data_IF_923735170248
#
_entry.id   IF_923735170248
#
_cell.length_a   1.000
_cell.length_b   1.000
_cell.length_c   1.000
_cell.angle_alpha   90.00
_cell.angle_beta   90.00
_cell.angle_gamma   90.00
#
_symmetry.space_group_name_H-M   'P 1'
#
loop_
_entity.id
_entity.type
_entity.pdbx_description
1 polymer ?
#
# COMPACT_ATOMS: atom_id res chain seq x y z
N UNK A 1 -23.01 -10.76 -22.10
CA UNK A 1 -22.34 -10.33 -20.49
C UNK A 1 -22.40 -11.58 -19.78
N UNK A 2 -22.61 -12.84 -20.19
CA UNK A 2 -23.02 -13.72 -18.52
C UNK A 2 -21.59 -14.67 -18.52
N UNK A 3 -20.25 -14.56 -18.89
CA UNK A 3 -19.22 -15.28 -18.65
C UNK A 3 -18.41 -14.65 -17.93
N UNK A 4 -18.54 -13.44 -17.62
CA UNK A 4 -17.81 -12.77 -16.17
C UNK A 4 -17.64 -11.30 -16.87
N UNK A 5 -17.71 -10.47 -15.50
CA UNK A 5 -18.02 -9.01 -15.74
C UNK A 5 -16.22 -8.27 -15.98
N UNK A 6 -15.53 -9.01 -15.44
CA UNK A 6 -14.23 -8.71 -16.03
C UNK A 6 -12.88 -9.17 -17.40
N UNK A 7 -13.10 -8.80 -17.91
CA UNK A 7 -12.45 -9.31 -19.33
C UNK A 7 -11.26 -10.25 -18.98
N UNK A 8 -10.37 -9.55 -17.54
CA UNK A 8 -9.43 -10.48 -17.36
C UNK A 8 -9.45 -11.42 -16.72
N UNK A 9 -10.91 -11.74 -16.21
CA UNK A 9 -11.47 -13.17 -15.54
C UNK A 9 -11.72 -14.02 -16.46
N UNK A 10 -12.27 -13.62 -17.78
CA UNK A 10 -12.68 -14.01 -18.84
C UNK A 10 -11.61 -14.68 -19.56
N UNK A 11 -10.42 -14.09 -20.15
CA UNK A 11 -9.06 -14.36 -20.21
C UNK A 11 -8.23 -15.52 -19.43
N UNK A 12 -8.54 -15.28 -18.28
CA UNK A 12 -7.63 -16.30 -17.59
C UNK A 12 -8.58 -17.59 -17.46
N UNK A 13 -10.01 -17.48 -17.61
CA UNK A 13 -10.59 -18.97 -17.02
C UNK A 13 -10.55 -19.32 -18.50
N UNK A 14 -10.61 -18.53 -19.82
CA UNK A 14 -10.44 -18.84 -20.86
C UNK A 14 -9.54 -19.72 -21.35
N UNK A 15 -7.58 -19.33 -20.90
CA UNK A 15 -6.58 -19.76 -21.18
C UNK A 15 -6.67 -21.64 -20.09
N UNK A 16 -6.99 -21.28 -18.73
CA UNK A 16 -7.08 -22.42 -17.80
C UNK A 16 -7.86 -23.60 -18.66
N UNK A 17 -9.14 -23.02 -19.05
CA UNK A 17 -10.04 -24.00 -19.83
C UNK A 17 -9.75 -24.81 -21.30
N UNK A 18 -9.04 -24.05 -22.14
CA UNK A 18 -8.07 -24.46 -22.88
C UNK A 18 -7.32 -25.29 -22.58
N UNK A 19 -5.83 -25.05 -21.46
CA UNK A 19 -5.17 -25.86 -21.48
C UNK A 19 -5.42 -27.42 -21.04
N UNK A 20 -6.74 -27.63 -20.86
CA UNK A 20 -7.96 -28.86 -20.30
C UNK A 20 -8.36 -29.38 -21.13
N UNK A 21 -8.31 -28.73 -22.82
CA UNK A 21 -8.76 -28.70 -23.82
C UNK A 21 -10.58 -28.75 -24.03
N UNK A 22 -10.72 -27.56 -23.13
CA UNK A 22 -12.24 -27.20 -23.12
C UNK A 22 -12.08 -25.71 -23.80
N UNK A 23 -13.61 -26.00 -25.29
CA UNK A 23 -13.46 -24.56 -25.48
C UNK A 23 -14.39 -23.85 -25.22
N UNK A 24 -14.32 -22.31 -24.72
CA UNK A 24 -15.68 -21.32 -24.67
C UNK A 24 -16.12 -21.28 -26.06
N UNK A 25 -17.02 -21.41 -26.45
CA UNK A 25 -18.15 -21.00 -27.57
C UNK A 25 -18.64 -19.30 -27.03
N UNK A 26 -18.83 -18.41 -28.16
CA UNK A 26 -19.21 -17.36 -27.90
C UNK A 26 -20.43 -17.24 -29.54
N UNK A 27 -21.94 -17.70 -29.05
CA UNK A 27 -22.99 -17.63 -29.85
C UNK A 27 -22.99 -16.46 -30.94
N UNK A 28 -22.87 -15.37 -29.71
CA UNK A 28 -23.20 -14.07 -30.56
C UNK A 28 -22.05 -13.80 -31.84
N UNK A 29 -20.66 -14.10 -31.43
CA UNK A 29 -20.05 -13.96 -32.47
C UNK A 29 -19.50 -15.53 -33.42
N UNK A 30 -20.03 -16.62 -33.25
CA UNK A 30 -20.21 -17.60 -33.56
C UNK A 30 -18.68 -18.21 -33.84
N UNK A 31 -17.90 -17.70 -32.23
CA UNK A 31 -16.66 -18.37 -32.37
C UNK A 31 -16.17 -18.89 -31.11
N UNK A 32 -15.22 -20.15 -31.30
CA UNK A 32 -15.07 -21.11 -30.27
C UNK A 32 -13.65 -20.76 -29.81
N UNK A 33 -13.23 -20.27 -28.95
CA UNK A 33 -11.69 -20.41 -28.47
C UNK A 33 -10.36 -21.40 -28.63
N UNK A 34 -11.07 -22.36 -29.15
CA UNK A 34 -9.87 -23.78 -29.77
C UNK A 34 -9.50 -23.33 -30.79
N UNK A 35 -10.21 -22.53 -31.81
CA UNK A 35 -10.06 -22.17 -32.96
C UNK A 35 -9.29 -20.76 -33.33
N UNK A 36 -8.46 -20.60 -34.53
CA UNK A 36 -7.42 -19.50 -34.71
C UNK A 36 -8.40 -18.43 -34.32
N UNK A 37 -9.30 -18.31 -35.16
CA UNK A 37 -10.62 -16.92 -34.65
C UNK A 37 -10.92 -16.89 -33.13
N UNK A 38 -10.86 -17.88 -32.43
CA UNK A 38 -10.67 -18.09 -30.65
C UNK A 38 -9.20 -17.18 -30.05
N UNK A 39 -8.50 -18.00 -30.73
CA UNK A 39 -7.03 -17.33 -30.35
C UNK A 39 -6.53 -15.81 -30.43
N UNK A 40 -6.85 -15.50 -31.96
CA UNK A 40 -7.21 -13.49 -31.98
C UNK A 40 -7.98 -13.08 -31.34
N UNK A 41 -9.53 -13.17 -31.17
CA UNK A 41 -10.63 -12.73 -30.24
C UNK A 41 -9.27 -12.83 -28.66
N UNK A 42 -9.03 -13.80 -27.85
CA UNK A 42 -8.68 -13.77 -27.10
C UNK A 42 -7.35 -12.56 -26.68
N UNK A 43 -6.71 -12.67 -27.83
CA UNK A 43 -5.61 -11.94 -27.85
C UNK A 43 -5.77 -10.51 -27.96
N UNK A 44 -6.76 -10.18 -28.48
CA UNK A 44 -7.63 -8.82 -28.93
C UNK A 44 -8.00 -8.04 -27.48
N UNK A 45 -8.78 -9.29 -26.91
CA UNK A 45 -9.27 -9.02 -25.65
C UNK A 45 -8.38 -8.59 -24.27
N UNK A 46 -7.02 -9.66 -24.39
CA UNK A 46 -6.20 -9.35 -23.43
C UNK A 46 -5.01 -8.39 -23.83
N UNK A 47 -4.92 -7.41 -25.32
CA UNK A 47 -4.65 -6.44 -25.41
C UNK A 47 -5.01 -4.93 -24.59
N UNK A 48 -6.27 -5.13 -24.83
CA UNK A 48 -7.65 -4.19 -24.22
C UNK A 48 -7.73 -3.92 -22.65
N UNK A 49 -7.42 -5.43 -22.29
CA UNK A 49 -7.60 -5.86 -20.44
C UNK A 49 -6.44 -4.87 -20.13
N UNK A 50 -4.95 -5.39 -21.02
CA UNK A 50 -3.93 -4.22 -20.30
C UNK A 50 -3.67 -3.01 -20.53
N UNK A 51 -4.17 -2.60 -21.83
CA UNK A 51 -4.34 -0.89 -22.06
C UNK A 51 -5.20 -0.29 -21.27
N UNK A 52 -6.28 -0.73 -20.67
CA UNK A 52 -7.05 -0.13 -19.21
C UNK A 52 -6.26 -0.68 -18.32
N UNK A 53 -5.63 -1.46 -17.44
CA UNK A 53 -5.22 -1.47 -16.62
C UNK A 53 -4.13 -0.41 -16.49
N UNK A 54 -3.24 -0.43 -17.37
CA UNK A 54 -2.14 0.58 -17.39
C UNK A 54 -2.55 1.80 -17.30
N UNK A 55 -4.18 2.45 -18.41
CA UNK A 55 -4.85 3.41 -18.26
C UNK A 55 -5.11 3.93 -16.29
N UNK A 56 -5.74 2.74 -15.77
CA UNK A 56 -6.48 3.02 -14.60
C UNK A 56 -5.07 2.98 -13.93
N UNK A 57 -4.16 3.00 -13.74
CA UNK A 57 -2.77 3.19 -12.82
C UNK A 57 -2.40 4.14 -13.44
N UNK A 58 -1.82 5.26 -14.25
CA UNK A 58 -1.39 6.49 -14.59
C UNK A 58 -2.24 7.42 -13.95
N UNK A 59 -3.93 7.11 -14.56
CA UNK A 59 -5.32 7.98 -13.74
C UNK A 59 -5.00 8.05 -12.26
N UNK A 60 -5.31 6.84 -11.58
CA UNK A 60 -4.46 7.06 -10.20
C UNK A 60 -3.31 7.59 -9.80
N UNK A 61 -2.55 7.06 -10.68
CA UNK A 61 -0.65 8.21 -10.14
C UNK A 61 -0.95 9.70 -10.51
N UNK A 62 -1.79 9.85 -11.70
CA UNK A 62 -2.05 11.64 -11.90
C UNK A 62 -2.84 11.69 -10.47
N UNK A 63 -3.69 11.30 -10.13
CA UNK A 63 -4.92 11.61 -9.15
C UNK A 63 -4.08 12.13 -8.28
N UNK A 64 -3.03 10.93 -7.39
CA UNK A 64 -2.72 11.21 -6.03
C UNK A 64 -1.38 12.67 -6.40
N UNK A 65 -0.78 12.53 -7.29
CA UNK A 65 -0.08 13.76 -7.69
C UNK A 65 -0.83 15.02 -7.73
N UNK A 66 -1.69 14.98 -8.11
CA UNK A 66 -2.76 16.28 -7.97
C UNK A 66 -3.43 16.95 -6.92
N UNK A 67 -3.59 15.64 -5.80
CA UNK A 67 -3.73 16.36 -4.60
C UNK A 67 -2.39 17.00 -3.81
N UNK A 68 -1.23 15.93 -3.70
CA UNK A 68 0.35 16.61 -3.36
C UNK A 68 0.42 18.14 -4.04
N UNK A 69 0.05 18.16 -4.91
CA UNK A 69 0.68 19.54 -5.44
C UNK A 69 -0.68 20.86 -5.16
N UNK A 70 -2.05 20.48 -4.63
CA UNK A 70 -2.88 20.89 -3.99
C UNK A 70 -2.95 21.54 -2.66
N UNK A 71 -1.54 20.79 -1.80
CA UNK A 71 -0.97 20.64 -1.04
C UNK A 71 -1.85 19.67 0.08
N UNK A 72 -2.62 18.73 -0.31
CA UNK A 72 -3.29 17.97 0.50
C UNK A 72 -2.54 16.70 0.58
N UNK A 73 -2.24 16.71 2.25
CA UNK A 73 -1.40 15.72 3.00
C UNK A 73 -2.30 14.51 2.65
N UNK A 74 -1.45 13.00 2.04
CA UNK A 74 -2.38 11.99 1.78
C UNK A 74 -1.77 10.95 2.75
N UNK A 75 -2.08 11.00 4.10
CA UNK A 75 -1.71 10.24 5.40
C UNK A 75 -2.77 9.07 5.74
N UNK A 76 -2.52 7.93 6.42
CA UNK A 76 -3.44 7.20 7.23
C UNK A 76 -2.65 7.04 8.14
N UNK A 77 -2.56 7.76 9.27
CA UNK A 77 -1.70 7.68 10.67
C UNK A 77 -2.87 6.52 11.42
N UNK A 78 -4.19 6.48 11.02
CA UNK A 78 -4.76 5.62 11.60
C UNK A 78 -4.08 4.08 11.72
N UNK A 79 -3.55 3.88 10.81
CA UNK A 79 -2.77 2.90 11.04
C UNK A 79 -1.23 2.33 11.55
N UNK A 80 -0.80 3.53 11.98
CA UNK A 80 0.51 3.64 13.05
C UNK A 80 0.09 3.23 14.41
N UNK A 81 1.40 2.87 14.38
CA UNK A 81 1.26 2.67 16.33
C UNK A 81 1.03 3.67 16.97
N UNK A 82 0.25 4.17 18.38
CA UNK A 82 0.33 5.70 18.70
C UNK A 82 -0.73 6.88 18.24
N UNK A 83 -1.18 5.96 17.07
CA UNK A 83 -1.92 7.44 16.30
C UNK A 83 -3.38 6.55 15.85
N UNK A 84 -4.72 7.73 16.33
CA UNK A 84 -5.85 7.21 16.12
C UNK A 84 -6.77 8.41 15.47
N UNK A 85 -7.89 8.44 14.38
CA UNK A 85 -8.70 9.54 14.34
C UNK A 85 -9.65 9.65 15.16
N UNK A 86 -10.34 10.63 15.19
CA UNK A 86 -11.50 11.24 16.04
C UNK A 86 -12.54 11.30 15.58
N UNK A 87 -13.66 11.51 16.55
CA UNK A 87 -14.89 11.10 15.26
C UNK A 87 -14.92 12.57 14.35
N UNK A 88 -14.11 13.42 14.32
CA UNK A 88 -14.47 14.38 13.05
C UNK A 88 -13.43 14.13 11.98
N UNK A 89 -12.72 13.02 12.23
CA UNK A 89 -11.47 12.61 11.21
C UNK A 89 -10.64 13.08 11.80
N UNK A 90 -9.88 14.07 12.37
CA UNK A 90 -8.69 14.68 12.70
C UNK A 90 -7.51 13.56 13.78
N UNK A 91 -5.99 13.73 13.41
CA UNK A 91 -5.25 12.69 14.16
C UNK A 91 -5.33 13.20 15.55
N UNK A 92 -5.20 12.50 15.99
CA UNK A 92 -4.66 12.41 17.86
C UNK A 92 -3.88 11.64 18.42
N UNK A 93 -3.11 11.52 19.35
CA UNK A 93 -2.55 10.43 19.82
C UNK A 93 -3.04 9.90 20.40
N UNK A 94 -2.99 8.24 20.34
CA UNK A 94 -3.47 7.04 21.07
C UNK A 94 -3.19 6.70 22.42
N UNK A 95 -3.93 6.84 23.33
CA UNK A 95 -3.42 6.49 24.38
C UNK A 95 -3.61 5.33 24.91
N UNK A 96 -2.71 4.33 25.67
CA UNK A 96 -1.55 4.26 26.22
C UNK A 96 -0.60 3.93 24.90
N UNK A 97 -0.60 4.15 23.34
CA UNK A 97 0.32 3.63 22.74
C UNK A 97 1.08 4.16 22.38
N UNK A 98 0.47 6.06 22.45
CA UNK A 98 1.82 7.19 22.47
C UNK A 98 2.49 7.26 23.29
N UNK A 99 2.18 6.84 24.58
CA UNK A 99 2.90 6.72 26.07
C UNK A 99 4.45 5.53 26.01
N UNK A 100 3.71 4.35 24.76
CA UNK A 100 4.86 3.65 24.43
C UNK A 100 6.32 4.19 23.58
N UNK A 101 5.47 4.71 22.58
CA UNK A 101 6.56 5.64 21.72
C UNK A 101 7.41 6.66 22.06
N UNK A 102 6.67 7.25 22.74
CA UNK A 102 7.53 8.38 23.73
C UNK A 102 8.71 7.40 25.05
N UNK A 103 8.75 6.61 25.28
CA UNK A 103 9.89 5.49 26.08
C UNK A 103 10.44 5.18 24.96
N UNK A 104 9.81 4.67 23.98
CA UNK A 104 11.10 4.13 22.96
C UNK A 104 11.83 5.40 22.38
N UNK A 105 11.92 6.90 22.47
CA UNK A 105 12.43 7.20 21.69
C UNK A 105 13.51 7.53 23.29
N UNK A 106 12.85 7.76 24.19
CA UNK A 106 13.69 7.78 25.70
C UNK A 106 15.25 7.05 25.87
N UNK A 107 14.54 5.74 25.69
CA UNK A 107 15.79 4.49 25.82
C UNK A 107 16.25 4.59 24.44
N UNK A 108 16.09 5.24 23.57
CA UNK A 108 17.11 5.39 22.36
C UNK A 108 17.96 5.84 22.91
N UNK A 109 17.76 7.69 23.13
CA UNK A 109 18.62 8.63 23.66
C UNK A 109 19.31 7.97 24.83
N UNK A 110 18.97 7.40 25.55
CA UNK A 110 19.65 7.01 26.77
C UNK A 110 20.70 5.91 25.59
N UNK A 111 20.76 5.49 24.85
CA UNK A 111 21.92 4.63 24.03
C UNK A 111 21.69 3.10 24.04
N UNK A 112 20.16 2.76 24.40
CA UNK A 112 19.74 1.36 24.46
C UNK A 112 19.44 0.86 22.74
N UNK A 113 19.89 -0.02 22.16
CA UNK A 113 19.54 -0.45 20.78
C UNK A 113 18.43 -1.27 20.88
N UNK A 114 17.68 -0.76 19.61
CA UNK A 114 16.14 -1.28 19.16
C UNK A 114 16.38 -2.88 19.50
N UNK A 115 16.58 -3.79 19.70
CA UNK A 115 17.01 -5.04 19.88
C UNK A 115 16.14 -5.42 21.67
N UNK A 116 17.08 -4.39 22.23
CA UNK A 116 17.13 -4.44 23.58
C UNK A 116 15.51 -3.70 23.68
N UNK A 117 15.53 -2.83 23.25
CA UNK A 117 14.18 -2.43 23.39
C UNK A 117 12.48 -2.95 23.03
N UNK A 118 13.26 -3.84 21.89
CA UNK A 118 12.21 -4.74 21.68
C UNK A 118 11.70 -5.45 22.81
N UNK A 119 12.76 -6.37 23.15
CA UNK A 119 12.53 -7.33 24.23
C UNK A 119 11.92 -7.20 25.32
N UNK A 120 12.16 -5.65 25.99
CA UNK A 120 11.50 -5.31 26.97
C UNK A 120 9.83 -5.10 26.69
N UNK A 121 9.58 -4.33 25.50
CA UNK A 121 8.22 -4.40 25.09
C UNK A 121 7.59 -5.34 24.90
N UNK A 122 8.27 -6.43 24.31
CA UNK A 122 7.98 -7.70 24.51
C UNK A 122 7.45 -8.57 26.02
N UNK A 123 8.16 -8.81 26.49
CA UNK A 123 8.69 -8.83 28.14
C UNK A 123 7.32 -8.33 28.96
N UNK A 124 7.38 -7.36 28.88
CA UNK A 124 5.33 -6.60 29.06
C UNK A 124 4.60 -7.00 28.35
N UNK A 125 4.42 -7.79 27.59
CA UNK A 125 3.22 -8.25 26.28
C UNK A 125 2.94 -6.89 26.11
N UNK A 126 3.09 -5.93 25.69
CA UNK A 126 3.10 -5.27 24.67
C UNK A 126 2.99 -5.51 23.09
N UNK A 127 1.66 -4.94 22.43
CA UNK A 127 1.69 -5.81 21.01
C UNK A 127 2.00 -4.45 20.38
N UNK A 128 1.86 -4.95 18.87
CA UNK A 128 1.88 -3.84 17.65
C UNK A 128 0.55 -3.02 17.32
N UNK A 129 0.10 -3.06 16.63
CA UNK A 129 -0.84 -2.33 15.87
C UNK A 129 -2.04 -3.53 15.43
N UNK A 130 -1.05 -4.81 14.86
CA UNK A 130 -1.47 -5.62 14.51
C UNK A 130 -1.50 -7.13 15.10
N UNK A 131 -1.08 -6.63 16.58
CA UNK A 131 -0.78 -7.62 17.60
C UNK A 131 0.35 -8.47 17.28
N UNK A 132 1.17 -8.31 16.85
CA UNK A 132 2.59 -8.62 16.62
C UNK A 132 3.59 -8.41 18.16
N UNK A 133 4.71 -9.16 18.18
CA UNK A 133 5.62 -8.84 18.86
C UNK A 133 6.37 -8.10 18.29
N UNK A 134 7.00 -7.58 19.20
CA UNK A 134 8.38 -6.17 18.36
C UNK A 134 9.05 -6.88 18.31
N UNK A 135 10.03 -6.11 16.86
CA UNK A 135 11.38 -6.45 16.96
C UNK A 135 12.41 -5.45 16.39
N UNK A 136 13.30 -5.28 16.74
CA UNK A 136 14.28 -4.19 16.48
C UNK A 136 14.14 -3.67 14.82
N UNK A 137 13.86 -4.64 13.99
CA UNK A 137 13.56 -3.41 12.81
C UNK A 137 11.84 -2.86 13.39
N UNK A 138 11.18 -3.22 13.56
CA UNK A 138 10.05 -2.48 13.42
C UNK A 138 9.91 -1.42 14.81
N UNK A 139 11.39 -1.45 15.96
CA UNK A 139 11.72 0.15 16.82
C UNK A 139 12.51 0.39 15.74
N UNK A 140 13.30 0.44 15.37
CA UNK A 140 14.24 1.35 14.27
C UNK A 140 13.30 1.75 13.15
N UNK A 141 12.42 1.35 12.77
CA UNK A 141 11.38 1.81 11.72
C UNK A 141 10.46 3.14 12.70
N UNK A 142 9.73 3.12 13.58
CA UNK A 142 9.16 3.81 14.80
C UNK A 142 10.28 5.07 15.16
N UNK A 143 11.46 5.08 15.17
CA UNK A 143 12.77 5.94 15.65
C UNK A 143 12.63 6.99 14.58
N UNK A 144 12.97 6.28 12.90
CA UNK A 144 13.07 6.89 12.04
C UNK A 144 11.99 7.84 11.04
N UNK A 145 10.74 7.12 11.74
CA UNK A 145 9.36 7.66 10.99
C UNK A 145 8.84 9.04 11.24
N UNK A 146 9.43 10.19 10.22
CA UNK A 146 8.51 11.86 10.83
C UNK A 146 7.46 11.66 11.02
N UNK A 147 6.35 10.89 11.36
CA UNK A 147 5.02 10.74 11.79
C UNK A 147 5.00 11.35 13.22
N UNK A 148 6.14 10.99 13.97
CA UNK A 148 5.92 10.84 15.45
C UNK A 148 6.19 12.06 16.25
N UNK A 149 6.85 13.07 15.07
CA UNK A 149 7.16 14.41 15.36
C UNK A 149 6.62 15.64 14.42
N UNK A 150 4.89 14.99 14.42
CA UNK A 150 4.00 16.06 13.48
C UNK A 150 4.30 16.49 11.83
N UNK A 151 5.07 15.47 11.24
CA UNK A 151 5.30 15.93 9.94
C UNK A 151 5.25 14.63 8.91
N UNK A 152 5.15 14.88 7.88
CA UNK A 152 4.74 13.55 6.98
C UNK A 152 5.75 13.53 5.19
N UNK A 153 6.56 13.09 5.20
CA UNK A 153 7.01 12.77 4.04
C UNK A 153 5.78 11.43 3.08
N UNK A 154 5.67 12.18 1.62
CA UNK A 154 4.89 11.53 0.71
C UNK A 154 5.72 11.16 -0.03
N UNK A 155 4.99 9.89 -0.81
CA UNK A 155 5.63 9.75 -2.33
C UNK A 155 6.85 8.57 -1.63
N UNK A 156 6.88 8.38 -0.21
CA UNK A 156 8.44 7.29 -0.22
C UNK A 156 8.74 6.05 -0.67
N UNK A 157 7.37 5.42 -1.90
CA UNK A 157 7.37 4.47 -2.17
C UNK A 157 6.71 4.55 -3.96
N UNK A 158 6.98 4.26 -5.02
CA UNK A 158 6.84 3.65 -6.42
C UNK A 158 6.47 2.49 -6.92
N UNK A 159 5.27 2.57 -8.05
CA UNK A 159 5.61 1.08 -8.68
C UNK A 159 6.59 1.16 -10.23
N UNK A 160 7.39 0.72 -10.05
CA UNK A 160 8.18 0.54 -10.90
C UNK A 160 7.74 -0.23 -12.81
N UNK A 161 8.19 -0.47 -13.46
CA UNK A 161 8.38 -0.47 -14.61
C UNK A 161 7.51 -2.20 -14.88
N UNK A 162 8.05 -2.70 -13.59
CA UNK A 162 7.49 -3.96 -13.60
C UNK A 162 6.47 -4.26 -12.85
N UNK A 163 6.08 -3.47 -12.54
CA UNK A 163 4.60 -3.47 -11.11
C UNK A 163 5.05 -3.78 -9.99
N UNK A 164 6.32 -3.60 -9.58
CA UNK A 164 6.67 -4.11 -8.33
C UNK A 164 6.56 -2.50 -7.50
N UNK A 165 5.73 -2.38 -6.48
CA UNK A 165 6.29 -1.09 -5.21
C UNK A 165 7.57 -1.31 -4.48
N UNK A 166 8.68 -0.10 -5.18
CA UNK A 166 10.10 0.24 -4.79
C UNK A 166 9.76 1.07 -4.36
N UNK A 167 11.27 1.28 -3.01
CA UNK A 167 11.16 2.61 -2.18
C UNK A 167 12.15 3.67 -2.91
N UNK A 168 10.98 5.06 -2.97
CA UNK A 168 12.03 6.06 -3.84
C UNK A 168 13.16 6.57 -2.92
N UNK A 169 14.13 6.52 -3.67
CA UNK A 169 15.91 7.22 -3.35
C UNK A 169 16.00 8.14 -4.24
N UNK A 170 14.94 9.03 -4.94
CA UNK A 170 15.63 10.22 -5.23
C UNK A 170 14.95 10.05 -6.69
N UNK A 171 13.94 8.67 -7.20
CA UNK A 171 13.73 8.19 -8.29
C UNK A 171 12.45 9.60 -9.14
N UNK A 172 11.79 9.67 -7.80
CA UNK A 172 10.41 10.59 -8.25
C UNK A 172 10.59 11.57 -7.16
N UNK A 173 10.76 12.93 -7.26
CA UNK A 173 10.24 13.25 -6.28
C UNK A 173 9.22 13.27 -5.18
N UNK A 174 9.93 13.40 -3.94
CA UNK A 174 9.24 13.45 -2.36
C UNK A 174 8.77 14.52 -2.02
N UNK A 175 7.52 14.99 -0.91
CA UNK A 175 6.75 15.90 -0.74
C UNK A 175 6.94 15.31 0.64
N UNK A 176 7.29 16.90 1.23
CA UNK A 176 7.39 17.12 2.82
C UNK A 176 6.50 18.06 3.67
N UNK A 177 5.82 18.02 4.45
CA UNK A 177 4.71 18.09 4.97
C UNK A 177 5.33 18.34 6.46
N UNK A 178 5.08 19.82 6.82
CA UNK A 178 5.62 20.15 8.02
C UNK A 178 4.18 20.34 9.25
N UNK A 179 4.48 19.84 10.26
CA UNK A 179 3.52 20.11 11.06
C UNK A 179 1.95 19.79 10.84
N UNK A 180 1.48 18.87 10.34
CA UNK A 180 0.73 18.44 9.80
C UNK A 180 -0.47 17.85 10.84
N UNK A 181 0.20 17.52 11.93
CA UNK A 181 -0.52 16.54 12.83
C UNK A 181 -0.07 16.95 14.13
N UNK A 182 -1.00 16.81 15.16
CA UNK A 182 0.00 16.64 16.58
C UNK A 182 0.90 15.62 16.74
N UNK A 183 2.35 16.00 16.92
CA UNK A 183 3.39 15.41 17.48
C UNK A 183 3.09 14.87 18.62
N UNK A 184 3.73 13.37 18.67
CA UNK A 184 4.06 12.21 19.88
C UNK A 184 5.33 13.05 20.71
N UNK A 185 6.31 12.98 19.96
CA UNK A 185 7.63 13.54 20.16
C UNK A 185 8.47 14.99 19.46
N UNK A 186 9.19 15.50 20.18
CA UNK A 186 9.23 16.74 20.03
C UNK A 186 11.05 16.95 20.40
#
# INVERSE_FOLDING_TARGET
SRFARNTAIVLKASRELKERNVGIFFELQNINTLTEAGELLLTILAAFAQAESESASESSKMAYLHRIENGEVVAYLERSYGYEKDENGEYRAKEPEASVIREIYDLVIQGVNCTNIAKVLNARNIQTVQGAEWTASTVFRIVENEIYKGDVLMQKTFIDGKRHQVQNRGEKAMYYAKDNHPPIVS
#
